data_IF_863919468941
#
_entry.id   IF_863919468941
#
_cell.length_a   1.000
_cell.length_b   1.000
_cell.length_c   1.000
_cell.angle_alpha   90.00
_cell.angle_beta   90.00
_cell.angle_gamma   90.00
#
_symmetry.space_group_name_H-M   'P 1'
#
loop_
_entity.id
_entity.type
_entity.pdbx_description
1 polymer ?
#
# COMPACT_ATOMS: atom_id res chain seq x y z
N UNK A 1 13.20 -23.43 -19.03
CA UNK A 1 13.61 -24.94 -18.55
C UNK A 1 13.79 -25.62 -20.19
N UNK A 2 14.66 -26.19 -20.48
CA UNK A 2 15.30 -26.50 -21.88
C UNK A 2 14.61 -27.99 -22.00
N UNK A 3 13.06 -28.06 -22.44
CA UNK A 3 12.22 -29.42 -22.26
C UNK A 3 13.09 -30.51 -23.73
N UNK A 4 13.32 -29.84 -24.57
CA UNK A 4 13.73 -30.83 -25.75
C UNK A 4 15.10 -31.40 -26.01
N UNK A 5 16.31 -31.33 -24.54
CA UNK A 5 17.66 -31.07 -25.15
C UNK A 5 18.51 -30.45 -26.04
N UNK A 6 17.52 -29.25 -26.85
CA UNK A 6 18.37 -29.07 -27.93
C UNK A 6 19.62 -27.83 -27.93
N UNK A 7 20.37 -27.98 -28.43
CA UNK A 7 21.94 -27.57 -28.19
C UNK A 7 21.63 -26.02 -28.59
N UNK A 8 22.40 -25.19 -27.74
CA UNK A 8 22.09 -23.49 -27.98
C UNK A 8 22.30 -23.13 -28.69
N UNK A 9 23.03 -23.47 -29.79
CA UNK A 9 23.06 -23.01 -31.15
C UNK A 9 22.15 -23.28 -31.82
N UNK A 10 21.32 -24.59 -31.64
CA UNK A 10 20.03 -24.76 -32.71
C UNK A 10 19.11 -23.89 -32.30
N UNK A 11 19.23 -23.69 -31.16
CA UNK A 11 18.30 -22.55 -30.36
C UNK A 11 18.36 -21.36 -31.08
N UNK A 12 19.60 -20.92 -31.28
CA UNK A 12 20.05 -19.36 -32.56
C UNK A 12 19.23 -19.08 -33.62
N UNK A 13 19.68 -20.81 -34.33
CA UNK A 13 19.67 -20.52 -35.84
C UNK A 13 17.62 -20.75 -35.77
N UNK A 14 17.00 -21.56 -35.09
CA UNK A 14 15.80 -21.82 -35.12
C UNK A 14 14.76 -20.65 -34.78
N UNK A 15 15.24 -19.77 -33.78
CA UNK A 15 14.43 -18.95 -33.18
C UNK A 15 15.05 -17.02 -33.82
N UNK A 16 16.95 -17.13 -34.41
CA UNK A 16 16.99 -16.00 -35.03
C UNK A 16 17.35 -15.01 -34.20
N UNK A 17 17.92 -15.33 -32.89
CA UNK A 17 17.99 -14.52 -31.47
C UNK A 17 19.68 -14.54 -31.47
N UNK A 18 19.76 -13.88 -30.76
CA UNK A 18 21.59 -13.31 -30.38
C UNK A 18 21.59 -14.83 -29.22
N UNK A 19 23.23 -15.06 -30.03
CA UNK A 19 23.75 -16.67 -28.32
C UNK A 19 23.79 -15.79 -27.21
N UNK A 20 24.44 -14.59 -27.00
CA UNK A 20 24.30 -13.84 -25.55
C UNK A 20 22.53 -14.16 -24.99
N UNK A 21 21.62 -13.91 -25.42
CA UNK A 21 20.23 -13.82 -24.42
C UNK A 21 20.27 -15.35 -24.68
N UNK A 22 20.34 -16.22 -25.58
CA UNK A 22 20.17 -18.05 -25.20
C UNK A 22 20.54 -18.31 -23.90
N UNK A 23 21.75 -17.72 -24.26
CA UNK A 23 22.82 -18.49 -22.79
C UNK A 23 22.79 -18.18 -21.37
N UNK A 24 22.07 -16.46 -21.41
CA UNK A 24 21.18 -15.38 -20.16
C UNK A 24 20.36 -16.56 -19.94
N UNK A 25 19.33 -16.39 -20.61
CA UNK A 25 17.67 -17.08 -20.61
C UNK A 25 18.36 -18.51 -19.75
N UNK A 26 19.26 -19.60 -20.61
CA UNK A 26 19.23 -20.60 -20.06
C UNK A 26 20.20 -20.69 -18.56
N UNK A 27 21.38 -19.61 -18.48
CA UNK A 27 22.08 -20.03 -16.73
C UNK A 27 20.79 -18.99 -15.77
N UNK A 28 19.56 -18.50 -16.58
CA UNK A 28 18.83 -17.82 -15.26
C UNK A 28 17.74 -18.67 -15.03
N UNK A 29 17.17 -19.70 -16.04
CA UNK A 29 16.47 -20.83 -15.52
C UNK A 29 14.96 -20.56 -15.83
N UNK A 30 14.13 -19.41 -15.17
CA UNK A 30 12.98 -19.02 -15.52
C UNK A 30 12.98 -17.96 -17.01
N UNK A 31 11.66 -18.12 -16.80
CA UNK A 31 11.10 -17.41 -18.39
C UNK A 31 10.39 -15.71 -17.95
N UNK A 32 10.07 -15.95 -16.39
CA UNK A 32 9.56 -14.84 -15.98
C UNK A 32 10.37 -13.19 -15.83
N UNK A 33 9.89 -12.27 -16.16
CA UNK A 33 11.05 -10.77 -15.93
C UNK A 33 11.47 -10.71 -14.49
N UNK A 34 12.60 -9.83 -14.65
CA UNK A 34 13.03 -9.64 -12.94
C UNK A 34 12.34 -8.45 -13.00
N UNK A 35 12.07 -8.00 -11.64
CA UNK A 35 11.04 -6.51 -11.53
C UNK A 35 12.21 -5.69 -11.48
N UNK A 36 11.63 -4.89 -12.25
CA UNK A 36 12.84 -3.85 -13.27
C UNK A 36 12.22 -3.11 -11.89
N UNK A 37 13.58 -2.10 -11.60
CA UNK A 37 14.26 -1.24 -10.86
C UNK A 37 12.75 0.18 -11.23
N UNK A 38 11.84 0.34 -11.10
CA UNK A 38 11.14 1.92 -11.28
C UNK A 38 11.55 3.18 -10.44
N UNK A 39 10.67 4.10 -11.50
CA UNK A 39 11.15 5.09 -10.84
C UNK A 39 11.64 5.58 -9.55
N UNK A 40 12.16 5.87 -8.26
CA UNK A 40 12.16 6.13 -6.71
C UNK A 40 11.31 7.39 -6.65
N UNK A 41 10.37 6.65 -5.28
CA UNK A 41 9.28 7.40 -4.37
C UNK A 41 9.90 8.57 -4.01
N UNK A 42 8.96 10.22 -4.57
CA UNK A 42 9.35 11.08 -4.24
C UNK A 42 8.33 11.60 -2.99
N UNK A 43 7.07 11.52 -3.15
CA UNK A 43 6.08 12.34 -2.38
C UNK A 43 5.49 11.26 -1.14
N UNK A 44 5.19 9.72 -1.69
CA UNK A 44 4.85 8.94 -0.61
C UNK A 44 5.63 8.26 -0.04
N UNK A 45 7.03 9.00 0.30
CA UNK A 45 8.58 8.65 1.14
C UNK A 45 7.25 7.42 2.82
N UNK A 46 8.45 6.84 3.22
CA UNK A 46 8.13 6.34 4.34
C UNK A 46 7.87 7.18 5.78
N UNK A 47 8.80 8.46 5.59
CA UNK A 47 9.23 9.46 6.11
C UNK A 47 7.21 10.38 6.11
N UNK A 48 7.23 10.71 4.98
CA UNK A 48 5.72 11.18 5.02
C UNK A 48 4.38 10.42 5.36
N UNK A 49 4.54 8.97 5.16
CA UNK A 49 3.37 8.40 5.10
C UNK A 49 3.84 8.60 7.11
N UNK A 50 5.14 7.99 7.96
CA UNK A 50 4.60 8.13 9.50
C UNK A 50 4.09 9.71 9.72
N UNK A 51 4.52 10.30 9.12
CA UNK A 51 3.91 12.15 9.58
C UNK A 51 2.17 11.83 9.30
N UNK A 52 1.63 11.64 8.25
CA UNK A 52 0.25 11.48 8.39
C UNK A 52 -0.31 10.54 8.72
N UNK A 53 -0.17 9.10 9.17
CA UNK A 53 -0.64 8.35 10.29
C UNK A 53 -0.76 9.34 11.46
N UNK A 54 0.79 9.51 12.05
CA UNK A 54 0.02 10.38 13.49
C UNK A 54 -0.50 11.88 13.24
N UNK A 55 -0.60 12.39 12.47
CA UNK A 55 -1.58 12.94 12.17
C UNK A 55 -2.83 13.34 12.42
N UNK A 56 -3.67 11.51 11.72
CA UNK A 56 -5.01 11.39 11.57
C UNK A 56 -5.12 10.42 13.12
N UNK A 57 -4.52 9.76 13.70
CA UNK A 57 -4.00 8.67 14.48
C UNK A 57 -4.28 10.16 15.87
N UNK A 58 -4.17 11.37 16.24
CA UNK A 58 -4.50 12.49 16.86
C UNK A 58 -6.12 13.04 16.39
N UNK A 59 -5.91 13.20 15.12
CA UNK A 59 -7.05 13.69 14.93
C UNK A 59 -8.07 13.12 13.40
N UNK A 60 -8.92 11.92 13.56
CA UNK A 60 -9.42 11.12 13.05
C UNK A 60 -10.45 11.89 11.72
N UNK A 61 -10.68 12.88 12.08
CA UNK A 61 -11.59 14.06 11.62
C UNK A 61 -11.23 14.91 10.49
N UNK A 62 -9.41 15.36 10.69
CA UNK A 62 -8.76 15.87 10.33
C UNK A 62 -9.14 16.02 8.73
N UNK A 63 -9.57 17.43 7.88
CA UNK A 63 -9.08 17.49 6.14
C UNK A 63 -8.16 17.09 6.05
N UNK A 64 -8.54 16.32 5.03
CA UNK A 64 -6.91 16.22 3.78
C UNK A 64 -6.69 16.88 2.94
N UNK A 65 -7.94 17.97 2.67
CA UNK A 65 -7.06 19.21 2.12
C UNK A 65 -6.45 20.09 3.00
N UNK A 66 -6.92 20.17 4.14
CA UNK A 66 -5.56 21.24 5.10
C UNK A 66 -4.60 20.71 5.17
N UNK A 67 -4.54 19.18 5.79
CA UNK A 67 -3.04 18.37 5.80
C UNK A 67 -2.38 18.37 4.16
N UNK A 68 -2.92 18.41 3.10
CA UNK A 68 -2.34 18.80 1.96
C UNK A 68 -1.69 20.36 1.94
N UNK A 69 -2.34 21.08 2.07
CA UNK A 69 -2.14 22.82 2.48
C UNK A 69 -0.09 22.92 3.20
N UNK A 70 -0.60 22.04 4.65
CA UNK A 70 0.27 22.28 5.58
C UNK A 70 1.58 21.36 5.49
N UNK A 71 1.79 20.15 4.60
CA UNK A 71 2.70 19.44 4.53
C UNK A 71 3.50 19.56 3.06
N UNK A 72 2.19 20.66 2.13
CA UNK A 72 3.00 21.12 0.84
C UNK A 72 3.28 19.92 -0.18
N UNK A 73 1.87 18.92 -0.42
CA UNK A 73 1.87 17.72 -0.77
C UNK A 73 0.49 18.43 -1.40
N UNK A 74 0.95 17.50 -2.61
CA UNK A 74 -0.69 17.51 -3.63
C UNK A 74 -1.73 16.60 -2.80
N UNK A 75 -3.32 17.40 -2.91
CA UNK A 75 -4.14 16.38 -2.38
C UNK A 75 -4.29 14.53 -3.23
N UNK A 76 -4.00 14.66 -4.02
CA UNK A 76 -4.16 13.57 -4.88
C UNK A 76 -2.77 12.32 -4.26
N UNK A 77 -2.13 12.80 -4.10
CA UNK A 77 -0.51 12.12 -3.30
C UNK A 77 -0.90 11.81 -1.57
N UNK A 78 -1.55 12.67 -1.16
CA UNK A 78 -2.08 12.17 -0.01
C UNK A 78 -3.15 11.13 0.22
N UNK A 79 -4.29 11.23 -0.63
CA UNK A 79 -5.22 10.54 -1.03
C UNK A 79 -4.58 8.81 -1.22
N UNK A 80 -4.21 9.10 -2.04
CA UNK A 80 -2.90 7.61 -2.31
C UNK A 80 -2.29 6.81 -0.96
N UNK A 81 -1.84 7.95 -0.15
CA UNK A 81 -1.14 7.74 1.30
C UNK A 81 -2.44 6.73 1.79
N UNK A 82 -3.59 7.37 2.20
CA UNK A 82 -4.73 7.17 2.78
C UNK A 82 -5.22 5.92 2.72
N UNK A 83 -5.40 6.12 1.15
CA UNK A 83 -6.52 5.09 0.70
C UNK A 83 -5.75 3.63 0.51
N UNK A 84 -4.59 4.03 -0.36
CA UNK A 84 -3.66 2.85 -1.44
C UNK A 84 -2.85 2.24 0.04
N UNK A 85 -2.55 3.04 0.57
CA UNK A 85 -0.81 2.61 1.50
C UNK A 85 -1.77 2.32 2.92
N UNK A 86 -2.95 3.20 3.50
CA UNK A 86 -3.19 2.80 4.95
C UNK A 86 -4.28 2.01 4.80
N UNK A 87 -4.89 1.42 4.00
CA UNK A 87 -6.24 1.14 3.40
C UNK A 87 -7.44 1.64 4.11
N UNK A 88 -7.15 2.72 4.16
CA UNK A 88 -8.38 3.88 5.23
C UNK A 88 -9.24 4.90 4.33
N UNK A 89 -10.90 4.40 4.69
CA UNK A 89 -11.58 5.34 4.20
C UNK A 89 -12.24 6.03 4.81
N UNK A 90 -12.63 7.40 4.63
CA UNK A 90 -13.57 8.28 5.31
C UNK A 90 -15.20 7.67 5.42
N UNK A 91 -15.53 7.37 6.48
CA UNK A 91 -16.70 6.84 7.09
C UNK A 91 -17.82 8.69 7.85
N UNK A 92 -19.11 8.39 7.04
CA UNK A 92 -19.62 9.60 7.82
C UNK A 92 -20.06 8.91 9.58
N UNK A 93 -19.73 10.49 9.99
CA UNK A 93 -19.56 10.35 11.51
C UNK A 93 -21.50 10.54 11.64
N UNK A 94 -21.79 9.58 12.90
CA UNK A 94 -23.11 9.27 13.40
C UNK A 94 -23.01 9.92 14.85
N UNK A 95 -24.69 10.74 14.64
CA UNK A 95 -24.77 11.27 15.97
C UNK A 95 -25.29 10.12 17.19
N UNK A 96 -23.98 10.63 18.16
CA UNK A 96 -24.62 9.85 19.05
C UNK A 96 -25.35 10.21 20.29
N UNK A 97 -25.78 9.74 21.74
CA UNK A 97 -26.31 10.26 22.88
C UNK A 97 -25.09 10.97 23.69
N UNK A 98 -25.04 11.75 23.86
CA UNK A 98 -23.92 12.33 24.67
C UNK A 98 -24.04 11.93 26.12
N UNK A 99 -24.10 10.28 27.30
CA UNK A 99 -23.76 10.59 28.11
C UNK A 99 -23.57 10.76 28.59
N UNK A 100 -23.73 11.68 30.58
CA UNK A 100 -22.88 11.73 31.40
C UNK A 100 -22.55 10.67 31.76
N UNK A 101 -21.16 10.62 32.84
CA UNK A 101 -20.58 9.90 33.35
C UNK A 101 -21.40 8.74 34.34
N UNK A 102 -22.69 9.33 35.07
CA UNK A 102 -23.16 8.70 35.75
C UNK A 102 -23.98 7.95 35.26
N UNK A 103 -24.53 8.45 33.73
CA UNK A 103 -25.23 7.33 32.67
C UNK A 103 -24.37 6.00 31.96
N UNK A 104 -23.10 6.68 31.92
CA UNK A 104 -22.62 5.34 30.95
C UNK A 104 -22.34 4.50 32.75
N UNK A 105 -21.62 4.50 33.89
CA UNK A 105 -21.64 3.37 35.43
C UNK A 105 -22.60 3.02 35.47
N UNK A 106 -23.98 3.53 35.36
CA UNK A 106 -25.41 2.87 35.67
C UNK A 106 -25.37 1.85 34.07
N UNK A 107 -25.25 2.41 33.41
CA UNK A 107 -25.28 1.28 32.17
C UNK A 107 -24.84 -0.27 32.07
N UNK A 108 -23.08 0.26 32.47
CA UNK A 108 -22.41 -0.57 32.81
C UNK A 108 -22.77 -1.81 33.73
N UNK A 109 -23.34 -1.15 34.60
CA UNK A 109 -23.62 -2.10 35.74
C UNK A 109 -25.05 -2.60 35.86
N UNK A 110 -25.99 -1.95 34.90
CA UNK A 110 -27.02 -2.66 34.67
C UNK A 110 -26.91 -3.82 33.56
N UNK A 111 -25.79 -4.09 32.49
CA UNK A 111 -25.50 -4.64 30.95
C UNK A 111 -24.93 -5.90 32.59
N UNK A 112 -23.72 -5.58 32.91
CA UNK A 112 -23.29 -7.14 34.07
C UNK A 112 -23.93 -7.53 34.78
N UNK A 113 -25.38 -6.87 35.18
CA UNK A 113 -26.65 -7.80 36.39
C UNK A 113 -26.97 -8.45 35.28
N UNK A 114 -27.48 -8.38 34.35
CA UNK A 114 -27.92 -9.33 33.40
C UNK A 114 -27.32 -10.57 32.43
N UNK A 115 -26.12 -10.52 32.85
CA UNK A 115 -25.49 -11.48 32.40
C UNK A 115 -24.90 -12.86 33.42
#
# INVERSE_FOLDING_TARGET
MRRRGMAPSEICRRLKVNRKLVYRTLKRGTTDDVPRTGRPVTVTTARMRKIVKKRLERNPCHSMRKMATELSVSLKNLHRIVEDKFGMRAHKLRKLHGLSENQKAARVKKRRALL
#
